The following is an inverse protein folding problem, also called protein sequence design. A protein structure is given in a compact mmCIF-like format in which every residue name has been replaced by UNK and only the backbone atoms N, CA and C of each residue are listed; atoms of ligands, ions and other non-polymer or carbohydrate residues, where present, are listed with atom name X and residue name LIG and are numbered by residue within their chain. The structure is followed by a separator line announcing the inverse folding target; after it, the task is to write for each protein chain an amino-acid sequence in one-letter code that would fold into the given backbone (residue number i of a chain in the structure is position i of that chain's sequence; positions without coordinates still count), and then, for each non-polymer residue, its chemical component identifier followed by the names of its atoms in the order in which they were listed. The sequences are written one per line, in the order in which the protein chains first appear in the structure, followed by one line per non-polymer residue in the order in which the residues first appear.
data_IF_851669155496
#
_entry.id   IF_851669155496
#
_cell.length_a   1.000
_cell.length_b   1.000
_cell.length_c   1.000
_cell.angle_alpha   90.00
_cell.angle_beta   90.00
_cell.angle_gamma   90.00
#
_symmetry.space_group_name_H-M   'P 1'
#
loop_
_entity.id
_entity.type
_entity.pdbx_description
1 polymer ?
#
# COMPACT_ATOMS: atom_id res chain seq x y z
N UNK A 1 6.03 27.49 9.37
CA UNK A 1 7.03 26.35 10.24
C UNK A 1 6.24 25.19 9.66
N UNK A 2 6.52 23.86 8.63
CA UNK A 2 5.43 22.89 8.69
C UNK A 2 6.35 22.31 9.96
N UNK A 3 5.16 21.61 10.93
CA UNK A 3 5.92 20.49 11.76
C UNK A 3 5.52 18.99 11.28
N UNK A 4 6.81 18.26 10.82
CA UNK A 4 6.56 17.31 10.41
C UNK A 4 5.79 16.46 12.15
N UNK A 5 4.73 16.33 11.65
CA UNK A 5 4.43 15.35 13.01
C UNK A 5 4.22 13.93 12.39
N UNK A 6 5.22 12.90 12.69
CA UNK A 6 5.67 11.96 12.34
C UNK A 6 4.95 10.55 13.17
N UNK A 7 3.15 10.17 12.18
CA UNK A 7 2.57 9.32 12.74
C UNK A 7 3.40 8.19 13.20
N UNK A 8 3.31 7.49 13.96
CA UNK A 8 3.82 6.49 14.54
C UNK A 8 3.11 5.15 13.68
N UNK A 9 4.66 4.33 13.25
CA UNK A 9 4.32 3.00 11.90
C UNK A 9 3.49 2.13 12.80
N UNK A 10 2.63 1.86 11.88
CA UNK A 10 1.61 0.71 12.37
C UNK A 10 2.17 -0.69 11.75
N UNK A 11 1.95 -1.53 13.01
CA UNK A 11 2.08 -2.89 12.36
C UNK A 11 1.69 -3.60 11.19
N UNK A 12 0.39 -3.28 10.63
CA UNK A 12 -0.16 -3.39 9.99
C UNK A 12 -0.06 -2.61 8.35
N UNK A 13 0.12 -3.32 7.15
CA UNK A 13 0.78 -2.67 5.80
C UNK A 13 -0.50 -3.13 4.82
N UNK A 14 -0.97 -2.23 4.13
CA UNK A 14 -2.14 -2.51 2.64
C UNK A 14 -0.94 -1.78 1.89
N UNK A 15 -1.85 -2.40 0.64
CA UNK A 15 -1.83 -1.50 -0.81
C UNK A 15 -3.06 -0.95 -1.56
N UNK A 16 -3.44 -0.42 -2.18
CA UNK A 16 -4.75 -0.28 -3.12
C UNK A 16 -3.93 0.10 -4.38
N UNK A 17 -4.50 -0.63 -5.41
CA UNK A 17 -4.93 -0.69 -6.83
C UNK A 17 -5.83 0.17 -6.92
N UNK A 18 -5.93 1.45 -7.97
CA UNK A 18 -6.60 2.54 -8.51
C UNK A 18 -6.38 2.16 -10.12
N UNK A 19 -7.62 1.44 -10.71
CA UNK A 19 -8.09 1.62 -12.21
C UNK A 19 -8.31 3.09 -12.61
N UNK A 20 -6.89 3.57 -13.22
CA UNK A 20 -6.81 5.18 -13.24
C UNK A 20 -7.54 5.38 -14.74
N UNK A 21 -7.94 4.46 -15.68
CA UNK A 21 -8.68 4.70 -16.60
C UNK A 21 -10.21 5.19 -16.23
N UNK A 22 -11.00 4.08 -15.02
CA UNK A 22 -12.06 4.26 -14.77
C UNK A 22 -12.46 5.35 -13.71
N UNK A 23 -10.88 5.99 -12.80
CA UNK A 23 -11.13 6.61 -11.96
C UNK A 23 -11.76 7.80 -12.70
N UNK A 24 -13.19 8.42 -11.74
CA UNK A 24 -13.37 10.02 -12.49
C UNK A 24 -13.41 10.77 -11.36
N UNK A 25 -12.39 10.85 -10.60
CA UNK A 25 -11.87 11.84 -9.22
C UNK A 25 -12.91 12.80 -9.12
N UNK A 26 -13.84 11.81 -8.26
CA UNK A 26 -14.71 11.98 -6.89
C UNK A 26 -14.65 12.31 -5.91
N UNK A 27 -13.15 12.27 -5.39
CA UNK A 27 -12.73 12.76 -4.04
C UNK A 27 -12.86 11.91 -2.70
N UNK A 28 -14.30 11.44 -3.15
CA UNK A 28 -14.95 10.68 -2.13
C UNK A 28 -13.39 9.61 -0.93
N UNK A 29 -12.91 8.92 -1.91
CA UNK A 29 -11.70 8.14 -1.03
C UNK A 29 -10.95 8.47 -0.28
N UNK A 30 -10.30 10.39 -0.68
CA UNK A 30 -9.70 10.81 -0.12
C UNK A 30 -10.07 11.20 1.10
N UNK A 31 -11.19 11.53 1.60
CA UNK A 31 -11.50 12.17 2.84
C UNK A 31 -12.16 10.69 3.34
N UNK A 32 -12.56 9.62 3.03
CA UNK A 32 -12.67 8.03 3.50
C UNK A 32 -11.30 7.63 3.94
N UNK A 33 -10.00 8.07 3.53
CA UNK A 33 -8.92 7.45 4.02
C UNK A 33 -8.20 8.54 5.08
N UNK A 34 -8.12 7.17 6.35
CA UNK A 34 -8.04 8.09 7.64
C UNK A 34 -6.64 8.36 8.21
N UNK A 35 -6.04 7.38 6.76
CA UNK A 35 -4.34 7.89 6.81
C UNK A 35 -3.61 8.98 5.75
N UNK A 36 -4.88 8.91 5.40
CA UNK A 36 -4.19 10.38 4.38
C UNK A 36 -3.75 9.86 3.14
N UNK A 37 -3.47 8.91 3.07
CA UNK A 37 -2.80 7.58 1.72
C UNK A 37 -3.20 8.27 0.94
N UNK A 38 -4.29 8.72 -0.23
CA UNK A 38 -5.23 8.76 -0.77
C UNK A 38 -5.25 9.98 -1.62
N UNK A 39 -4.40 10.68 -2.34
CA UNK A 39 -4.65 12.10 -2.96
C UNK A 39 -5.11 12.10 -4.51
N UNK A 40 -4.87 13.49 -5.06
CA UNK A 40 -5.48 13.36 -6.24
C UNK A 40 -4.18 13.37 -7.39
N UNK A 41 -4.26 13.19 -8.83
CA UNK A 41 -3.12 12.99 -9.36
C UNK A 41 -2.86 14.69 -9.72
N UNK A 42 -1.58 14.92 -10.31
CA UNK A 42 -1.71 15.78 -11.15
C UNK A 42 -2.05 16.02 -12.44
N UNK A 43 -1.52 14.88 -12.78
CA UNK A 43 -1.96 14.32 -14.57
C UNK A 43 -3.39 13.79 -14.61
N UNK A 44 -4.00 13.75 -15.99
CA UNK A 44 -5.55 13.13 -16.03
C UNK A 44 -5.04 11.94 -16.82
N UNK A 45 -6.13 11.13 -16.43
CA UNK A 45 -6.66 9.92 -17.86
C UNK A 45 -7.19 10.17 -18.95
N UNK A 46 -7.07 8.94 -19.73
CA UNK A 46 -7.64 9.35 -21.19
C UNK A 46 -8.79 9.81 -21.51
N UNK A 47 -9.84 10.00 -19.96
CA UNK A 47 -11.20 10.86 -20.46
C UNK A 47 -11.36 12.30 -19.68
N UNK A 48 -10.10 12.49 -19.83
CA UNK A 48 -9.78 14.17 -18.58
C UNK A 48 -9.87 13.85 -17.58
N UNK A 49 -10.38 12.94 -16.49
CA UNK A 49 -10.10 12.95 -14.99
C UNK A 49 -9.11 12.88 -14.14
N UNK A 50 -8.48 14.38 -13.17
CA UNK A 50 -7.69 13.76 -12.45
C UNK A 50 -8.18 12.90 -11.36
N UNK A 51 -7.19 11.48 -11.36
CA UNK A 51 -7.42 10.65 -11.07
C UNK A 51 -6.81 10.12 -9.26
N UNK A 52 -7.48 9.51 -8.61
CA UNK A 52 -6.73 9.23 -7.38
C UNK A 52 -5.87 8.06 -7.29
N UNK A 53 -4.29 9.15 -6.75
CA UNK A 53 -3.21 8.38 -6.25
C UNK A 53 -2.85 7.72 -4.66
N UNK A 54 -2.12 6.69 -5.22
CA UNK A 54 -1.99 6.12 -3.23
C UNK A 54 -0.41 6.07 -2.68
N UNK A 55 -0.53 6.96 -1.77
CA UNK A 55 1.22 6.95 -1.20
C UNK A 55 0.78 5.19 0.04
N UNK A 56 2.14 4.40 -0.65
CA UNK A 56 1.53 2.90 -0.20
C UNK A 56 2.27 3.01 1.10
N UNK A 57 3.48 3.75 1.55
CA UNK A 57 3.57 3.81 3.22
C UNK A 57 2.95 4.43 3.93
N UNK A 58 1.91 4.91 3.78
CA UNK A 58 0.67 5.09 4.68
C UNK A 58 -0.51 4.56 4.39
N UNK A 59 -0.55 3.95 3.34
CA UNK A 59 -1.56 2.51 3.77
C UNK A 59 -1.78 1.14 4.43
N UNK A 60 -2.90 1.13 5.03
CA UNK A 60 -3.05 -0.14 6.01
C UNK A 60 -4.35 -1.46 5.21
N UNK A 61 -4.51 -0.91 4.09
CA UNK A 61 -5.80 -2.00 4.01
C UNK A 61 -6.85 -2.23 4.52
N UNK A 62 -7.82 -1.17 5.00
CA UNK A 62 -8.76 -0.77 5.76
C UNK A 62 -9.83 -0.88 4.88
N UNK A 63 -10.01 -0.86 3.68
CA UNK A 63 -11.03 -1.17 2.63
C UNK A 63 -11.99 0.47 2.45
N UNK A 64 -11.84 1.04 3.56
CA UNK A 64 -12.89 2.30 3.32
C UNK A 64 -12.80 3.28 2.17
N UNK A 65 -12.09 3.22 1.22
CA UNK A 65 -11.71 3.71 0.08
C UNK A 65 -12.19 3.05 -0.96
N UNK A 66 -12.24 1.78 -0.92
CA UNK A 66 -13.37 0.83 -1.97
C UNK A 66 -14.43 0.89 -1.37
N UNK A 67 -14.98 0.86 -0.67
CA UNK A 67 -16.19 1.32 -0.16
C UNK A 67 -17.26 2.57 -0.32
N UNK A 68 -16.83 3.62 -0.32
CA UNK A 68 -17.03 4.55 -0.72
C UNK A 68 -16.88 4.66 -2.40
N UNK A 69 -16.30 4.14 -2.99
CA UNK A 69 -15.75 4.35 -4.39
C UNK A 69 -17.29 4.10 -5.21
N UNK A 70 -17.71 4.75 -5.75
CA UNK A 70 -19.02 4.43 -6.58
C UNK A 70 -18.98 3.87 -7.76
N UNK A 71 -17.82 3.92 -8.53
CA UNK A 71 -17.20 3.08 -9.68
C UNK A 71 -16.43 1.52 -9.54
N UNK A 72 -16.55 1.27 -8.06
CA UNK A 72 -15.74 0.18 -7.47
C UNK A 72 -14.14 -0.04 -8.46
N UNK A 73 -13.61 0.98 -8.75
CA UNK A 73 -12.19 0.47 -9.14
C UNK A 73 -10.92 0.63 -8.55
N UNK A 74 -11.43 0.72 -7.14
CA UNK A 74 -10.32 0.16 -6.39
C UNK A 74 -10.17 -1.13 -5.80
N UNK A 75 -9.01 -1.77 -6.00
CA UNK A 75 -8.83 -3.15 -5.32
C UNK A 75 -7.88 -2.89 -3.88
N UNK A 76 -8.00 -3.49 -2.74
CA UNK A 76 -7.35 -3.33 -1.55
C UNK A 76 -6.80 -4.62 -1.17
N UNK A 77 -5.48 -4.35 -1.03
CA UNK A 77 -4.65 -5.62 -0.34
C UNK A 77 -4.14 -5.36 1.02
N UNK A 78 -3.79 -6.25 1.62
CA UNK A 78 -3.57 -6.16 3.07
C UNK A 78 -2.20 -7.18 3.35
N UNK A 79 -1.19 -6.80 3.99
CA UNK A 79 -0.28 -7.78 4.28
C UNK A 79 -0.82 -8.72 5.33
N UNK A 80 -0.81 -10.11 5.27
CA UNK A 80 -0.76 -11.35 6.21
C UNK A 80 0.32 -11.25 6.83
N UNK A 81 -0.58 -11.59 7.86
CA UNK A 81 1.01 -12.15 9.32
C UNK A 81 0.96 -13.49 9.04
N UNK A 82 1.60 -13.96 7.70
CA UNK A 82 2.02 -15.18 7.35
C UNK A 82 3.42 -15.24 8.71
N UNK A 83 3.22 -16.36 9.20
CA UNK A 83 4.66 -16.62 10.00
C UNK A 83 6.02 -16.22 9.39
N UNK A 84 6.83 -15.16 9.60
CA UNK A 84 7.95 -15.16 9.40
C UNK A 84 8.48 -17.00 9.02
N UNK A 85 8.78 -16.64 7.96
CA UNK A 85 9.57 -17.88 7.41
C UNK A 85 11.34 -18.14 7.75
N UNK A 86 11.27 -19.43 8.39
CA UNK A 86 13.12 -19.57 8.58
C UNK A 86 13.77 -19.69 7.32
N UNK A 87 14.30 -18.35 6.99
CA UNK A 87 15.05 -18.11 5.94
C UNK A 87 16.60 -18.62 5.64
N UNK A 88 17.05 -18.70 7.01
CA UNK A 88 18.00 -19.24 7.24
C UNK A 88 18.31 -19.98 8.46
N UNK A 89 19.20 -21.32 8.68
CA UNK A 89 19.64 -21.22 10.26
C UNK A 89 21.00 -21.22 9.95
N UNK A 90 21.94 -20.56 10.77
CA UNK A 90 23.51 -21.12 10.84
C UNK A 90 24.52 -21.14 12.07
N UNK A 91 25.04 -22.51 11.61
CA UNK A 91 26.01 -23.40 12.72
C UNK A 91 27.49 -23.58 12.22
N UNK A 92 27.90 -23.34 13.32
CA UNK A 92 29.56 -23.91 13.09
C UNK A 92 30.10 -23.35 12.34
N UNK A 93 30.04 -21.43 12.55
CA UNK A 93 30.48 -21.02 11.59
C UNK A 93 32.19 -20.71 11.81
N UNK A 94 33.32 -20.87 11.07
CA UNK A 94 34.21 -21.04 11.41
C UNK A 94 35.34 -20.06 10.68
N UNK A 95 34.48 -18.97 9.88
CA UNK A 95 35.36 -18.10 8.96
C UNK A 95 34.19 -16.93 8.84
N UNK A 96 34.48 -16.09 8.22
CA UNK A 96 33.31 -14.92 7.54
C UNK A 96 32.49 -15.24 6.61
N UNK A 97 31.36 -14.81 7.07
CA UNK A 97 29.78 -15.52 5.92
C UNK A 97 28.87 -13.78 5.87
N UNK A 98 29.18 -13.29 4.32
CA UNK A 98 27.99 -12.58 3.99
C UNK A 98 26.89 -13.12 3.60
N UNK A 99 25.69 -12.71 4.20
CA UNK A 99 24.35 -13.14 4.20
C UNK A 99 23.49 -11.71 3.46
N UNK A 100 22.73 -11.77 2.40
CA UNK A 100 22.09 -11.14 2.14
C UNK A 100 20.43 -11.71 2.16
N UNK A 101 19.52 -10.72 3.13
CA UNK A 101 18.13 -11.01 3.13
C UNK A 101 17.65 -10.24 1.75
N UNK A 102 16.72 -10.41 1.35
CA UNK A 102 15.84 -9.58 0.39
C UNK A 102 14.07 -9.78 1.33
N UNK A 103 14.28 -8.57 1.63
CA UNK A 103 12.53 -8.75 1.88
C UNK A 103 11.25 -8.62 0.31
N UNK A 104 10.69 -9.17 0.84
CA UNK A 104 9.78 -9.58 -0.46
C UNK A 104 9.09 -7.87 -0.64
N UNK A 105 9.08 -7.33 -1.45
CA UNK A 105 8.86 -6.04 -1.56
C UNK A 105 7.31 -5.79 -1.43
N UNK A 106 6.72 -5.53 -1.09
CA UNK A 106 5.40 -4.81 -1.17
C UNK A 106 4.65 -4.46 -2.62
N UNK A 107 5.55 -4.67 -3.96
CA UNK A 107 5.22 -4.99 -4.93
C UNK A 107 4.35 -6.32 -5.19
N UNK A 108 4.85 -7.38 -5.00
CA UNK A 108 4.59 -8.47 -4.99
C UNK A 108 3.18 -8.72 -4.59
N UNK A 109 1.83 -8.36 -5.20
CA UNK A 109 0.67 -8.33 -5.04
C UNK A 109 0.46 -9.95 -4.35
N UNK A 110 0.83 -10.76 -5.16
CA UNK A 110 0.44 -12.43 -4.94
C UNK A 110 -0.13 -12.72 -3.91
N UNK A 111 0.84 -12.25 -2.90
CA UNK A 111 1.48 -12.91 -1.72
C UNK A 111 0.65 -12.15 -0.18
N UNK A 112 -0.16 -11.24 -1.10
CA UNK A 112 -0.99 -10.27 -0.02
C UNK A 112 -2.30 -10.80 -0.16
N UNK A 113 -3.10 -10.57 0.94
CA UNK A 113 -4.62 -11.06 0.95
C UNK A 113 -5.47 -9.73 0.03
N UNK A 114 -5.92 -10.35 -0.76
CA UNK A 114 -7.28 -9.68 -1.59
C UNK A 114 -8.32 -9.31 -0.69
N UNK A 115 -8.45 -8.04 -0.44
CA UNK A 115 -10.38 -7.55 0.76
C UNK A 115 -11.29 -6.96 0.60
#
# INVERSE_FOLDING_TARGET
MATITTKKPRKIKGKTVIDIQKCKGCELCTTACSEEAITMSKSINNLGYRYAVVVDDLCTGCTNCALVCPDGVIKVYRTNNKKKELVAEIRNVQSSMNVKIENPSMEDLSKMDYI
#
